data_IF_488798650040
#
_entry.id   IF_488798650040
#
_cell.length_a   1.000
_cell.length_b   1.000
_cell.length_c   1.000
_cell.angle_alpha   90.00
_cell.angle_beta   90.00
_cell.angle_gamma   90.00
#
_symmetry.space_group_name_H-M   'P 1'
#
loop_
_entity.id
_entity.type
_entity.pdbx_description
1 polymer ?
#
# COMPACT_ATOMS: atom_id res chain seq x y z
N UNK A 1 -7.11 13.52 -0.34
CA UNK A 1 -8.27 12.03 -0.13
C UNK A 1 -7.93 11.74 1.37
N UNK A 2 -9.10 12.43 2.01
CA UNK A 2 -9.19 12.17 3.30
C UNK A 2 -9.33 10.81 3.60
N UNK A 3 -8.75 10.12 4.76
CA UNK A 3 -8.69 9.02 5.16
C UNK A 3 -7.71 7.86 4.39
N UNK A 4 -7.25 8.50 2.83
CA UNK A 4 -6.24 7.72 2.60
C UNK A 4 -5.26 6.81 2.68
N UNK A 5 -4.42 6.69 2.02
CA UNK A 5 -3.04 6.02 2.28
C UNK A 5 -1.80 6.42 3.30
N UNK A 6 -1.94 7.67 3.20
CA UNK A 6 -0.56 8.08 4.09
C UNK A 6 -1.56 8.80 5.51
N UNK A 7 -2.83 8.62 5.53
CA UNK A 7 -3.20 9.21 6.73
C UNK A 7 -3.87 7.52 7.40
N UNK A 8 -3.55 5.98 6.77
CA UNK A 8 -3.43 5.02 7.95
C UNK A 8 -2.87 4.48 8.80
N UNK A 9 -1.36 5.25 9.09
CA UNK A 9 -0.69 4.53 10.44
C UNK A 9 -0.75 6.08 11.33
N UNK A 10 -0.80 7.00 10.96
CA UNK A 10 -1.64 7.97 12.26
C UNK A 10 -2.79 7.71 12.38
N UNK A 11 -3.61 6.96 11.39
CA UNK A 11 -4.90 7.06 12.39
C UNK A 11 -5.22 6.04 13.49
N UNK A 12 -4.49 4.89 13.00
CA UNK A 12 -4.37 3.69 13.80
C UNK A 12 -3.43 4.19 15.09
N UNK A 13 -2.60 4.61 15.23
CA UNK A 13 -1.88 5.15 16.01
C UNK A 13 -2.75 5.94 17.43
N UNK A 14 -3.24 7.02 16.55
CA UNK A 14 -4.18 7.70 17.50
C UNK A 14 -5.22 6.86 18.20
N UNK A 15 -5.84 5.97 17.09
CA UNK A 15 -7.42 5.11 17.75
C UNK A 15 -6.55 4.33 18.47
N UNK A 16 -5.72 3.93 18.61
CA UNK A 16 -4.96 3.17 19.34
C UNK A 16 -4.56 3.53 21.24
N UNK A 17 -4.91 5.46 20.81
CA UNK A 17 -4.05 5.81 22.43
C UNK A 17 -2.90 5.52 22.44
N UNK A 18 -1.84 5.56 21.38
CA UNK A 18 -0.35 5.69 21.36
C UNK A 18 0.02 7.13 21.17
N UNK A 19 -0.44 7.81 20.59
CA UNK A 19 -0.38 9.25 20.61
C UNK A 19 -1.34 10.07 20.63
N UNK A 20 -1.37 11.40 20.95
CA UNK A 20 -2.30 12.24 21.46
C UNK A 20 -3.23 12.84 20.38
N UNK A 21 -2.38 13.39 18.81
CA UNK A 21 -2.22 14.10 18.08
C UNK A 21 -1.30 13.24 16.94
N UNK A 22 -1.48 13.77 15.56
CA UNK A 22 -0.81 13.76 14.77
C UNK A 22 -1.01 14.40 13.51
N UNK A 23 0.49 14.82 12.59
CA UNK A 23 0.22 15.76 11.75
C UNK A 23 0.87 14.69 10.52
N UNK A 24 0.30 15.10 9.42
CA UNK A 24 0.89 14.93 7.83
C UNK A 24 1.49 15.67 7.17
N UNK A 25 2.78 15.86 6.76
CA UNK A 25 3.61 16.65 6.65
C UNK A 25 3.79 16.24 4.79
N UNK A 26 4.05 17.20 4.22
CA UNK A 26 3.57 16.75 2.57
C UNK A 26 4.38 17.99 2.26
N UNK A 27 5.33 17.76 1.12
CA UNK A 27 5.70 18.69 0.47
C UNK A 27 5.28 19.02 -0.81
N UNK A 28 5.11 20.04 -1.46
CA UNK A 28 4.56 21.15 -2.48
C UNK A 28 5.62 21.83 -3.29
N UNK A 29 5.45 21.91 -4.77
CA UNK A 29 6.07 22.25 -5.58
C UNK A 29 5.03 23.45 -6.55
N UNK A 30 5.10 24.55 -6.04
CA UNK A 30 4.17 24.95 -6.61
C UNK A 30 4.19 26.42 -6.16
N UNK A 31 3.51 27.78 -7.02
CA UNK A 31 3.92 29.36 -6.65
C UNK A 31 2.06 29.55 -5.54
N UNK A 32 1.24 28.51 -5.51
CA UNK A 32 0.57 28.67 -4.28
C UNK A 32 0.12 27.48 -3.07
N UNK A 33 0.41 27.84 -1.90
CA UNK A 33 0.13 26.82 -0.98
C UNK A 33 -1.00 25.85 -1.00
N UNK A 34 -0.52 24.54 -1.11
CA UNK A 34 -2.27 23.96 -1.00
C UNK A 34 -3.08 24.21 0.01
N UNK A 35 -4.87 24.73 0.48
CA UNK A 35 -5.14 24.88 1.95
C UNK A 35 -4.89 23.95 2.58
N UNK A 36 -4.66 23.95 4.03
CA UNK A 36 -4.53 23.17 4.72
C UNK A 36 -6.29 22.65 4.90
N UNK A 37 -6.13 20.74 5.43
CA UNK A 37 -7.21 20.26 5.61
C UNK A 37 -7.01 19.52 6.57
N UNK A 38 -8.64 19.49 6.94
CA UNK A 38 -8.30 18.79 8.36
C UNK A 38 -7.94 17.46 7.53
N UNK A 39 -7.47 16.71 8.29
CA UNK A 39 -7.82 14.94 8.09
C UNK A 39 -9.02 13.90 8.06
N UNK A 40 -8.48 12.96 8.48
CA UNK A 40 -9.59 12.09 8.88
C UNK A 40 -10.21 11.90 10.38
N UNK A 41 -9.76 12.53 10.97
CA UNK A 41 -9.64 12.64 12.37
C UNK A 41 -9.79 14.14 13.09
N UNK A 42 -10.52 14.79 14.02
CA UNK A 42 -9.86 16.26 14.41
C UNK A 42 -8.71 16.31 15.54
N UNK A 43 -7.56 15.11 15.47
CA UNK A 43 -6.72 15.15 16.19
C UNK A 43 -5.44 14.71 15.23
N UNK A 44 -5.72 14.59 13.54
CA UNK A 44 -5.02 14.39 12.37
C UNK A 44 -5.55 16.02 11.29
N UNK A 45 -4.30 16.45 11.69
CA UNK A 45 -3.52 17.54 10.45
C UNK A 45 -3.30 17.53 9.46
N UNK A 46 -3.35 18.02 8.41
CA UNK A 46 -2.87 17.85 6.77
C UNK A 46 -1.85 19.10 7.02
N UNK A 47 -0.39 18.89 6.94
CA UNK A 47 0.04 20.50 6.64
C UNK A 47 1.22 20.20 5.38
N UNK A 48 1.29 21.65 4.24
CA UNK A 48 1.95 21.44 3.48
C UNK A 48 3.31 22.43 3.74
N UNK A 49 4.06 21.61 2.90
CA UNK A 49 5.54 22.73 3.34
C UNK A 49 6.15 23.01 2.16
N UNK A 50 6.80 23.93 1.05
CA UNK A 50 7.12 24.30 0.07
C UNK A 50 8.69 23.43 0.36
N UNK A 51 8.88 22.70 -0.66
CA UNK A 51 10.09 22.05 -1.20
C UNK A 51 10.84 23.11 -1.54
N UNK A 52 12.06 23.18 -1.32
CA UNK A 52 13.61 24.04 -1.59
C UNK A 52 14.12 23.48 -3.06
N UNK A 53 13.66 22.18 -3.61
CA UNK A 53 14.03 21.79 -5.03
C UNK A 53 12.99 20.80 -4.97
N UNK A 54 13.32 19.96 -6.45
CA UNK A 54 12.38 18.80 -7.00
C UNK A 54 13.17 17.63 -7.21
N UNK A 55 14.18 17.56 -6.38
CA UNK A 55 15.37 16.40 -6.05
C UNK A 55 14.96 15.76 -4.78
N UNK A 56 14.76 14.86 -4.65
CA UNK A 56 14.40 14.27 -3.46
C UNK A 56 16.15 13.46 -3.07
N UNK A 57 16.62 13.77 -1.49
CA UNK A 57 15.51 13.41 -0.52
C UNK A 57 15.15 15.30 0.10
N UNK A 58 13.89 15.53 -0.22
CA UNK A 58 13.28 16.69 -0.06
C UNK A 58 13.92 17.49 1.47
N UNK A 59 14.27 18.38 0.69
CA UNK A 59 14.53 19.53 2.01
C UNK A 59 13.41 20.77 1.93
N UNK A 60 13.10 21.41 3.21
CA UNK A 60 12.32 22.61 3.07
C UNK A 60 12.59 23.78 4.28
N UNK A 61 13.05 24.75 3.88
CA UNK A 61 12.97 26.29 4.83
C UNK A 61 11.66 26.32 5.71
N UNK A 62 10.59 25.88 4.91
CA UNK A 62 8.89 25.84 5.92
C UNK A 62 9.19 25.38 7.02
N UNK A 63 9.41 24.13 6.15
CA UNK A 63 9.06 22.66 8.02
C UNK A 63 10.50 22.90 8.63
N UNK A 64 11.44 23.39 8.44
CA UNK A 64 12.47 23.70 9.01
C UNK A 64 12.32 24.74 10.12
N UNK A 65 11.56 25.86 9.44
CA UNK A 65 11.11 26.82 10.67
C UNK A 65 10.02 26.46 11.32
N UNK A 66 9.22 25.72 10.84
CA UNK A 66 7.76 25.28 11.58
C UNK A 66 8.67 24.09 12.72
N UNK A 67 9.10 23.22 12.67
CA UNK A 67 10.21 22.71 13.88
C UNK A 67 10.95 23.48 14.59
N UNK A 68 11.09 24.69 13.95
CA UNK A 68 12.32 26.00 15.37
C UNK A 68 10.99 26.59 15.84
N UNK A 69 9.88 26.56 15.27
CA UNK A 69 8.69 27.46 16.20
C UNK A 69 7.94 26.78 17.20
N UNK A 70 7.22 25.42 16.77
CA UNK A 70 6.90 24.29 17.44
C UNK A 70 7.41 22.89 18.36
N UNK A 71 8.69 23.37 18.10
CA UNK A 71 9.57 22.21 18.38
C UNK A 71 9.39 20.90 17.04
N UNK A 72 10.35 20.10 17.58
CA UNK A 72 10.15 18.45 16.56
C UNK A 72 9.34 17.68 17.18
N UNK A 73 8.37 17.02 16.47
CA UNK A 73 7.56 15.77 17.15
C UNK A 73 8.04 14.59 17.89
N UNK A 74 7.38 14.11 18.48
CA UNK A 74 7.96 12.89 19.32
C UNK A 74 8.43 11.94 18.78
N UNK A 75 7.57 11.62 17.94
CA UNK A 75 7.79 10.54 16.70
C UNK A 75 7.77 11.08 15.13
N UNK A 76 8.59 11.10 14.42
CA UNK A 76 8.96 11.11 12.79
C UNK A 76 8.74 10.09 11.91
N UNK A 77 7.64 9.78 11.55
CA UNK A 77 7.69 8.58 10.29
C UNK A 77 7.68 9.14 8.88
N UNK A 78 9.26 8.82 8.33
CA UNK A 78 9.06 9.11 7.40
C UNK A 78 8.97 8.23 6.43
N UNK A 79 8.44 8.61 4.63
CA UNK A 79 7.83 7.69 3.61
C UNK A 79 8.89 7.75 2.57
N UNK A 80 8.67 6.90 1.61
CA UNK A 80 9.22 6.60 0.46
C UNK A 80 10.65 7.41 -0.11
N UNK A 81 11.10 8.73 -0.89
CA UNK A 81 11.76 9.42 -1.40
C UNK A 81 12.92 9.91 -0.08
N UNK A 82 11.74 10.17 1.06
CA UNK A 82 12.56 10.54 2.29
C UNK A 82 12.52 12.17 2.55
N UNK A 83 13.26 12.62 3.40
CA UNK A 83 13.04 14.00 3.65
C UNK A 83 15.16 14.25 3.76
N UNK A 84 15.56 15.41 3.40
CA UNK A 84 16.94 15.63 3.86
C UNK A 84 17.12 15.70 5.25
N UNK A 85 19.03 15.02 5.35
CA UNK A 85 19.50 15.52 6.49
C UNK A 85 19.02 16.59 7.94
N UNK A 86 19.13 17.46 6.82
CA UNK A 86 18.67 18.81 7.63
C UNK A 86 17.45 19.02 8.57
N UNK A 87 16.78 18.30 8.15
CA UNK A 87 14.97 18.25 8.88
C UNK A 87 15.15 16.76 9.83
N UNK A 88 16.38 15.73 9.38
CA UNK A 88 16.07 14.74 10.74
C UNK A 88 17.43 15.16 11.83
N UNK A 89 18.57 15.93 11.21
CA UNK A 89 18.71 16.78 12.03
C UNK A 89 18.11 17.95 13.18
N UNK A 90 16.84 18.54 12.54
CA UNK A 90 16.26 19.42 13.60
C UNK A 90 15.64 18.27 14.42
N UNK A 91 15.41 17.53 14.27
CA UNK A 91 14.14 16.32 15.18
C UNK A 91 15.60 15.03 15.44
N UNK A 92 16.39 15.78 15.57
CA UNK A 92 17.53 14.75 16.57
C UNK A 92 16.70 14.23 17.77
N UNK A 93 16.02 14.77 18.79
CA UNK A 93 15.53 14.48 19.55
C UNK A 93 13.93 13.80 19.28
N UNK A 94 13.55 13.72 18.31
CA UNK A 94 12.48 12.47 17.86
C UNK A 94 13.13 11.42 17.62
N UNK A 95 12.13 10.45 18.12
CA UNK A 95 12.01 8.74 17.42
C UNK A 95 11.74 8.43 15.90
N UNK A 96 12.95 8.36 15.09
CA UNK A 96 12.52 8.46 13.90
C UNK A 96 12.45 6.94 13.41
N UNK A 97 11.27 7.20 12.46
CA UNK A 97 10.93 5.70 11.88
C UNK A 97 11.05 6.10 10.38
N UNK A 98 11.47 4.87 9.31
CA UNK A 98 11.66 4.99 7.86
C UNK A 98 10.24 3.57 7.53
N UNK A 99 9.48 4.41 6.64
CA UNK A 99 7.97 3.35 6.09
C UNK A 99 8.60 3.46 5.02
N UNK A 100 9.28 1.80 4.40
CA UNK A 100 9.56 1.32 2.89
C UNK A 100 8.19 0.64 2.66
N UNK A 101 8.12 1.76 1.66
CA UNK A 101 6.74 1.45 0.82
C UNK A 101 6.71 1.19 -0.87
N UNK A 102 8.34 1.62 -0.85
CA UNK A 102 8.40 1.03 -2.25
C UNK A 102 9.42 -0.67 -2.48
N UNK A 103 9.72 -1.43 -3.22
CA UNK A 103 10.09 -2.38 -3.60
C UNK A 103 11.77 -1.99 -3.04
N UNK A 104 12.23 -0.91 -3.20
CA UNK A 104 13.21 -0.88 -2.83
C UNK A 104 13.56 -0.67 -1.30
N UNK A 105 14.51 -1.50 -0.22
CA UNK A 105 13.82 -1.16 0.68
C UNK A 105 14.05 0.36 1.94
N UNK A 106 15.22 0.62 1.29
CA UNK A 106 15.55 2.49 1.77
C UNK A 106 15.71 3.29 0.12
N UNK A 107 14.62 4.11 -0.01
CA UNK A 107 15.02 5.12 -1.37
C UNK A 107 15.94 6.55 -0.61
N UNK A 108 16.47 6.45 0.25
CA UNK A 108 17.47 7.39 0.75
C UNK A 108 18.67 7.46 0.95
N UNK A 109 19.86 7.64 0.36
CA UNK A 109 21.39 7.99 0.82
C UNK A 109 21.67 7.18 1.93
N UNK A 110 22.60 7.10 2.39
CA UNK A 110 23.55 6.49 3.50
C UNK A 110 23.12 7.47 4.71
N UNK A 111 23.71 8.38 4.28
CA UNK A 111 23.69 9.86 5.29
C UNK A 111 22.41 10.05 5.47
N UNK A 112 21.34 9.96 5.36
CA UNK A 112 20.16 10.14 5.27
C UNK A 112 19.62 9.29 6.72
N UNK A 113 19.47 8.00 5.91
CA UNK A 113 18.94 6.69 6.04
C UNK A 113 19.58 6.40 7.36
N UNK A 114 21.10 6.18 7.69
CA UNK A 114 21.82 6.38 9.00
C UNK A 114 21.09 7.28 10.60
N UNK A 115 20.42 8.27 10.23
CA UNK A 115 19.15 8.64 11.25
C UNK A 115 18.21 7.87 12.04
N UNK A 116 17.85 7.00 11.05
CA UNK A 116 16.63 6.59 11.47
C UNK A 116 16.89 5.12 13.20
N UNK A 117 16.05 5.50 13.68
CA UNK A 117 15.50 4.59 14.54
C UNK A 117 15.10 3.22 14.73
N UNK A 118 14.49 3.01 13.53
CA UNK A 118 13.42 1.90 13.36
C UNK A 118 13.06 1.85 11.58
N UNK A 119 13.24 0.92 11.06
CA UNK A 119 12.47 0.66 9.62
C UNK A 119 11.30 -0.33 9.70
N UNK A 120 10.23 0.19 8.97
CA UNK A 120 9.30 -0.63 8.39
C UNK A 120 9.42 -1.09 7.33
N UNK A 121 8.98 -2.74 7.07
CA UNK A 121 9.59 -3.09 5.95
C UNK A 121 8.49 -3.95 5.43
N UNK A 122 8.26 -4.09 3.62
CA UNK A 122 7.26 -5.04 3.58
C UNK A 122 7.25 -6.29 3.17
N UNK A 123 8.93 -7.10 3.72
CA UNK A 123 9.13 -8.35 3.56
C UNK A 123 10.51 -8.71 4.23
N UNK A 124 10.14 -10.17 4.24
CA UNK A 124 11.85 -10.33 4.98
C UNK A 124 13.34 -10.10 4.11
N UNK A 125 12.92 -9.98 2.70
CA UNK A 125 14.26 -9.93 2.41
C UNK A 125 14.49 -7.90 1.64
N UNK A 126 13.74 -7.42 2.46
CA UNK A 126 13.68 -6.21 2.60
C UNK A 126 14.21 -5.26 3.96
N UNK A 127 14.05 -6.21 5.46
CA UNK A 127 14.73 -6.07 6.55
C UNK A 127 16.14 -6.82 6.45
N UNK A 128 16.25 -7.74 5.34
CA UNK A 128 17.86 -7.96 5.26
C UNK A 128 18.81 -7.42 4.19
N UNK A 129 18.11 -6.47 3.62
CA UNK A 129 18.78 -5.24 3.03
C UNK A 129 19.26 -4.22 3.78
N UNK A 130 18.30 -4.09 4.55
CA UNK A 130 18.67 -2.95 5.80
C UNK A 130 19.28 -3.02 6.39
N UNK A 131 19.38 -4.46 7.15
CA UNK A 131 20.42 -4.89 8.12
C UNK A 131 21.63 -5.26 7.57
N UNK A 132 22.01 -5.37 6.15
CA UNK A 132 23.28 -5.26 5.63
C UNK A 132 23.87 -3.89 5.63
N UNK A 133 22.80 -3.00 5.21
CA UNK A 133 23.31 -1.65 4.79
C UNK A 133 23.62 -0.62 6.75
N UNK A 134 23.09 -1.37 7.56
CA UNK A 134 22.79 -1.03 8.99
C UNK A 134 22.55 -1.94 9.71
N UNK A 135 23.35 -2.36 10.86
CA UNK A 135 23.14 -3.35 11.30
C UNK A 135 22.76 -3.21 12.61
N UNK A 136 22.75 -1.72 12.85
CA UNK A 136 22.37 -1.50 14.43
C UNK A 136 20.53 -0.95 14.25
N UNK A 137 20.12 -0.80 12.82
CA UNK A 137 19.11 -0.37 13.17
C UNK A 137 17.70 -1.66 12.94
N UNK A 138 16.70 -1.37 13.93
CA UNK A 138 16.06 -2.50 13.89
C UNK A 138 14.90 -2.64 12.66
N UNK A 139 14.51 -3.59 12.45
CA UNK A 139 13.13 -3.57 11.26
C UNK A 139 11.46 -4.36 11.84
N UNK A 140 10.93 -3.89 11.41
CA UNK A 140 9.75 -4.68 11.62
C UNK A 140 9.42 -5.14 10.30
N UNK A 141 8.75 -5.91 9.84
CA UNK A 141 7.78 -6.54 8.90
C UNK A 141 6.67 -5.93 9.14
N UNK A 142 6.26 -4.82 8.78
CA UNK A 142 4.92 -4.37 9.10
C UNK A 142 4.55 -3.56 7.56
N UNK A 143 4.28 -4.87 6.22
CA UNK A 143 3.81 -3.65 5.16
C UNK A 143 2.79 -3.26 5.24
N UNK A 144 2.40 -1.91 4.89
CA UNK A 144 1.07 -0.80 4.57
C UNK A 144 0.02 -2.13 3.65
N UNK A 145 0.22 -2.90 3.21
CA UNK A 145 -0.77 -3.61 2.70
C UNK A 145 -1.97 -4.09 3.11
N UNK A 146 -2.09 -4.96 3.99
CA UNK A 146 -2.86 -6.52 4.49
C UNK A 146 -3.06 -5.68 5.94
N UNK A 147 -1.93 -4.63 6.90
CA UNK A 147 -2.06 -4.09 7.80
C UNK A 147 -2.32 -3.03 7.94
N UNK A 148 -2.81 -2.42 6.78
CA UNK A 148 -3.22 -1.13 6.79
C UNK A 148 -4.75 -0.72 5.84
N UNK A 149 -5.06 -1.44 5.30
CA UNK A 149 -6.40 -1.98 4.94
C UNK A 149 -7.63 -1.71 5.75
N UNK A 150 -8.40 -0.81 5.80
CA UNK A 150 -9.69 -0.85 7.06
C UNK A 150 -11.02 -1.77 6.70
N UNK A 151 -11.06 -2.61 7.95
CA UNK A 151 -12.41 -3.47 7.62
C UNK A 151 -13.78 -2.53 7.58
N UNK A 152 -14.05 -1.26 8.22
CA UNK A 152 -14.82 -0.86 7.84
C UNK A 152 -15.30 -0.44 6.11
N UNK A 153 -13.90 0.15 5.76
CA UNK A 153 -14.08 0.29 4.25
C UNK A 153 -14.25 -0.87 3.16
N UNK A 154 -13.69 -1.75 3.27
CA UNK A 154 -13.53 -3.15 2.50
C UNK A 154 -14.18 -4.51 3.62
N UNK A 155 -15.53 -4.61 2.63
CA UNK A 155 -15.80 -5.63 3.57
C UNK A 155 -16.76 -6.52 2.63
N UNK A 156 -17.72 -7.33 2.71
CA UNK A 156 -18.78 -8.29 2.04
C UNK A 156 -19.85 -7.66 1.82
N UNK A 157 -20.68 -6.97 0.59
CA UNK A 157 -21.45 -7.18 0.47
C UNK A 157 -22.33 -8.18 -0.61
N UNK A 158 -23.32 -8.17 -0.51
CA UNK A 158 -24.45 -9.17 -0.88
C UNK A 158 -24.90 -8.43 -2.23
N UNK A 159 -24.11 -9.17 -3.50
CA UNK A 159 -24.76 -8.62 -4.50
C UNK A 159 -23.91 -9.81 -5.50
N UNK A 160 -24.91 -9.75 -6.84
CA UNK A 160 -24.64 -10.67 -8.11
C UNK A 160 -23.27 -10.57 -8.13
N UNK A 161 -22.25 -11.33 -8.88
CA UNK A 161 -20.86 -11.83 -9.07
C UNK A 161 -20.88 -11.79 -10.51
N UNK A 162 -20.72 -10.32 -11.03
CA UNK A 162 -20.81 -10.16 -12.75
C UNK A 162 -19.33 -10.55 -13.55
N UNK A 163 -18.26 -10.48 -12.76
CA UNK A 163 -17.01 -10.71 -13.01
C UNK A 163 -16.48 -11.87 -12.45
N UNK A 164 -15.87 -13.04 -13.27
CA UNK A 164 -14.53 -13.85 -12.68
C UNK A 164 -13.62 -13.31 -12.25
N UNK A 165 -12.92 -12.59 -12.65
CA UNK A 165 -11.49 -12.31 -12.31
C UNK A 165 -12.01 -10.29 -12.40
N UNK A 166 -11.23 -9.72 -11.06
CA UNK A 166 -11.10 -8.11 -10.64
C UNK A 166 -9.67 -7.92 -10.89
N UNK A 167 -8.72 -7.16 -11.37
CA UNK A 167 -7.60 -6.83 -11.25
C UNK A 167 -7.79 -4.91 -11.08
N UNK A 168 -7.04 -4.62 -9.70
CA UNK A 168 -7.22 -3.11 -9.12
C UNK A 168 -5.69 -2.84 -9.24
N UNK A 169 -5.52 -1.66 -10.10
CA UNK A 169 -4.37 -1.55 -9.73
C UNK A 169 -3.89 -0.31 -11.13
N UNK A 170 -2.83 0.19 -10.77
CA UNK A 170 -2.44 1.54 -11.47
C UNK A 170 -2.37 0.97 -13.14
N UNK A 171 -2.68 1.46 -14.24
CA UNK A 171 -1.97 1.71 -15.52
C UNK A 171 -0.90 1.94 -15.91
N UNK A 172 0.27 1.34 -14.98
CA UNK A 172 1.70 1.38 -15.32
C UNK A 172 2.58 -0.01 -15.60
N UNK A 173 3.30 -0.12 -15.95
CA UNK A 173 4.05 -1.28 -16.86
C UNK A 173 4.69 -2.08 -15.35
N UNK A 174 4.64 -2.17 -14.52
CA UNK A 174 5.36 -2.61 -13.44
C UNK A 174 4.01 -3.10 -12.77
N UNK A 175 2.85 -2.75 -12.74
CA UNK A 175 1.62 -3.84 -12.50
C UNK A 175 1.18 -5.16 -13.91
N UNK A 176 2.09 -5.36 -14.51
CA UNK A 176 1.74 -6.58 -15.44
C UNK A 176 0.61 -6.69 -16.04
N UNK A 177 -0.09 -6.27 -16.34
CA UNK A 177 -1.73 -6.37 -17.05
C UNK A 177 -1.56 -7.62 -17.70
N UNK A 178 -0.25 -7.45 -18.69
CA UNK A 178 -0.16 -8.41 -19.86
C UNK A 178 -0.27 -9.80 -18.66
N UNK A 179 -0.02 -10.07 -17.86
CA UNK A 179 0.59 -11.57 -17.13
C UNK A 179 -1.35 -11.87 -16.90
N UNK A 180 -2.21 -11.02 -16.75
CA UNK A 180 -3.71 -11.46 -16.65
C UNK A 180 -4.13 -11.82 -17.97
N UNK A 181 -4.09 -10.87 -18.76
CA UNK A 181 -4.32 -10.70 -20.40
C UNK A 181 -3.95 -11.88 -21.40
N UNK A 182 -2.91 -12.54 -20.77
CA UNK A 182 -2.47 -13.54 -21.92
C UNK A 182 -2.79 -14.99 -20.93
N UNK A 183 -3.33 -15.25 -19.89
CA UNK A 183 -3.55 -15.52 -18.78
C UNK A 183 -5.49 -16.00 -19.29
N UNK A 184 -6.32 -14.94 -19.52
CA UNK A 184 -7.32 -14.89 -20.35
C UNK A 184 -7.89 -15.42 -21.00
N UNK A 185 -6.53 -15.27 -22.32
CA UNK A 185 -6.22 -15.66 -23.58
C UNK A 185 -6.44 -17.44 -23.41
N UNK A 186 -5.90 -18.13 -22.83
CA UNK A 186 -5.78 -18.89 -22.43
C UNK A 186 -7.03 -19.92 -21.76
N UNK A 187 -7.97 -18.69 -21.38
CA UNK A 187 -9.49 -19.32 -20.54
C UNK A 187 -10.19 -19.53 -21.72
N UNK A 188 -11.67 -19.99 -21.02
CA UNK A 188 -12.69 -19.77 -22.01
C UNK A 188 -13.27 -18.30 -22.36
N UNK A 189 -13.94 -18.46 -23.70
CA UNK A 189 -14.25 -16.93 -23.85
C UNK A 189 -15.40 -15.99 -23.13
N UNK A 190 -15.81 -17.04 -22.09
CA UNK A 190 -17.27 -16.76 -21.57
C UNK A 190 -16.59 -15.86 -20.11
N UNK A 191 -15.32 -16.16 -19.64
CA UNK A 191 -14.65 -15.96 -18.58
C UNK A 191 -14.87 -14.17 -18.68
N UNK A 192 -15.01 -13.60 -17.50
CA UNK A 192 -14.99 -11.73 -17.59
C UNK A 192 -14.19 -11.22 -16.56
N UNK A 193 -12.89 -10.48 -16.79
CA UNK A 193 -12.49 -9.83 -16.18
C UNK A 193 -12.99 -8.21 -16.04
N UNK A 194 -12.70 -7.42 -14.78
CA UNK A 194 -12.72 -5.74 -14.17
C UNK A 194 -11.32 -5.62 -14.41
N UNK A 195 -11.27 -4.52 -14.76
CA UNK A 195 -9.46 -3.82 -14.42
C UNK A 195 -9.91 -2.16 -14.26
N UNK A 196 -9.50 -1.77 -12.98
CA UNK A 196 -9.62 -0.66 -11.72
C UNK A 196 -8.63 0.29 -12.16
N UNK A 197 -8.15 1.11 -12.73
CA UNK A 197 -6.97 1.56 -12.94
C UNK A 197 -7.49 2.89 -12.71
N UNK A 198 -7.13 3.68 -11.79
CA UNK A 198 -7.50 5.01 -11.09
C UNK A 198 -6.24 5.87 -11.53
N UNK A 199 -5.37 5.70 -12.14
CA UNK A 199 -4.18 6.25 -12.63
C UNK A 199 -3.25 5.38 -13.75
N UNK A 200 -2.24 6.37 -14.26
CA UNK A 200 -1.51 5.38 -15.23
C UNK A 200 -1.46 5.63 -16.59
N UNK A 201 -0.65 6.09 -17.51
CA UNK A 201 -0.25 6.72 -18.66
C UNK A 201 -0.24 4.95 -19.85
N UNK A 202 -0.78 3.90 -19.28
CA UNK A 202 -0.97 2.62 -19.98
C UNK A 202 -2.32 1.95 -20.61
N UNK A 203 -3.08 3.00 -20.42
CA UNK A 203 -4.88 2.74 -20.44
C UNK A 203 -4.72 2.64 -22.09
N UNK A 204 -4.21 3.19 -23.03
CA UNK A 204 -4.25 2.76 -24.90
C UNK A 204 -3.86 1.55 -25.15
N UNK A 205 -2.45 1.66 -24.59
CA UNK A 205 -1.85 0.11 -24.38
C UNK A 205 -2.96 -1.07 -24.41
N UNK A 206 -3.41 -1.04 -22.76
CA UNK A 206 -4.23 -1.80 -22.44
C UNK A 206 -4.95 -2.67 -23.21
N UNK A 207 -6.12 -1.50 -23.61
CA UNK A 207 -7.52 -1.15 -24.31
C UNK A 207 -7.02 -2.22 -25.98
N UNK A 208 -6.19 -1.94 -26.60
CA UNK A 208 -5.41 -2.26 -27.74
C UNK A 208 -5.08 -3.51 -27.63
N UNK A 209 -4.45 -4.09 -26.42
CA UNK A 209 -4.18 -5.18 -26.27
C UNK A 209 -5.14 -6.42 -26.11
N UNK A 210 -6.23 -6.00 -25.18
CA UNK A 210 -7.55 -6.88 -24.76
C UNK A 210 -8.44 -6.88 -26.39
N UNK A 211 -8.10 -5.57 -27.21
CA UNK A 211 -8.89 -6.55 -28.38
C UNK A 211 -8.25 -7.03 -29.37
N UNK A 212 -6.60 -7.20 -29.39
CA UNK A 212 -5.78 -8.03 -30.18
C UNK A 212 -5.88 -9.41 -30.17
N UNK A 213 -6.14 -9.40 -28.57
CA UNK A 213 -6.13 -11.02 -27.73
C UNK A 213 -7.48 -11.54 -28.03
N UNK A 214 -8.45 -10.75 -28.34
CA UNK A 214 -10.25 -11.01 -28.07
C UNK A 214 -10.68 -11.45 -26.96
N UNK A 215 -10.21 -10.95 -25.86
CA UNK A 215 -10.66 -11.50 -24.22
C UNK A 215 -11.82 -10.50 -23.87
N UNK A 216 -12.60 -10.90 -22.83
CA UNK A 216 -13.97 -10.28 -22.18
C UNK A 216 -13.30 -9.52 -21.02
N UNK A 217 -12.71 -8.03 -21.30
CA UNK A 217 -12.23 -7.06 -19.49
C UNK A 217 -12.79 -6.06 -20.16
N UNK A 218 -13.78 -5.30 -19.04
CA UNK A 218 -14.28 -4.28 -18.78
C UNK A 218 -12.95 -3.50 -18.17
N UNK A 219 -13.11 -1.79 -18.52
CA UNK A 219 -11.92 -1.37 -17.95
C UNK A 219 -12.51 -0.23 -16.88
N UNK A 220 -12.46 0.40 -15.80
CA UNK A 220 -12.77 1.77 -14.69
C UNK A 220 -11.42 2.81 -14.96
N UNK A 221 -11.70 4.08 -15.84
CA UNK A 221 -10.39 4.65 -16.27
C UNK A 221 -10.22 5.47 -14.94
N UNK A 222 -9.03 6.10 -15.28
CA UNK A 222 -8.61 7.12 -14.50
C UNK A 222 -9.70 8.60 -14.70
N UNK A 223 -9.86 8.96 -13.90
CA UNK A 223 -9.18 9.10 -12.21
C UNK A 223 -9.34 8.15 -11.41
N UNK A 224 -10.38 7.27 -11.54
CA UNK A 224 -10.59 5.82 -11.33
C UNK A 224 -11.96 5.92 -9.93
N UNK A 225 -12.25 5.46 -9.12
CA UNK A 225 -13.52 5.74 -7.88
C UNK A 225 -13.27 5.77 -6.60
N UNK A 226 -13.98 6.19 -5.64
CA UNK A 226 -13.60 6.18 -4.60
C UNK A 226 -13.25 4.77 -3.69
N UNK A 227 -13.02 4.86 -2.83
CA UNK A 227 -12.79 3.50 -1.79
C UNK A 227 -13.75 2.48 -1.84
N UNK A 228 -15.06 3.08 -1.37
CA UNK A 228 -16.33 2.58 -1.35
C UNK A 228 -16.84 1.60 -2.84
N UNK A 229 -16.57 2.63 -3.69
CA UNK A 229 -17.28 1.97 -5.28
C UNK A 229 -15.89 0.92 -5.38
N UNK A 230 -14.85 1.00 -4.78
CA UNK A 230 -13.66 -0.04 -5.58
C UNK A 230 -14.03 -1.20 -4.76
N UNK A 231 -14.62 -1.20 -3.45
CA UNK A 231 -15.43 -2.16 -2.52
C UNK A 231 -16.10 -3.10 -2.94
N UNK A 232 -17.12 -1.78 -3.75
CA UNK A 232 -18.44 -2.54 -4.28
C UNK A 232 -17.86 -3.07 -5.93
N UNK A 233 -17.07 -2.79 -6.38
CA UNK A 233 -16.70 -3.24 -7.46
C UNK A 233 -15.90 -4.78 -7.19
N UNK A 234 -15.33 -4.77 -6.43
CA UNK A 234 -14.55 -5.81 -5.96
C UNK A 234 -15.97 -7.15 -5.41
N UNK A 235 -16.73 -6.84 -4.98
CA UNK A 235 -17.91 -7.48 -4.42
C UNK A 235 -18.88 -7.97 -5.77
N UNK A 236 -18.24 -7.57 -6.89
CA UNK A 236 -19.22 -7.94 -7.96
C UNK A 236 -18.11 -9.52 -8.82
N UNK A 237 -16.88 -9.14 -7.91
CA UNK A 237 -15.57 -10.14 -8.68
C UNK A 237 -16.09 -11.51 -8.35
N UNK A 238 -15.62 -12.92 -8.33
CA UNK A 238 -15.38 -13.89 -7.72
C UNK A 238 -14.00 -13.86 -7.04
N UNK A 239 -12.91 -13.78 -7.49
CA UNK A 239 -11.49 -13.82 -7.15
C UNK A 239 -10.81 -12.60 -7.99
N UNK A 240 -9.77 -11.66 -6.54
CA UNK A 240 -8.67 -10.57 -6.70
C UNK A 240 -7.61 -11.46 -7.36
N UNK A 241 -6.88 -10.43 -8.20
CA UNK A 241 -5.54 -10.84 -8.51
C UNK A 241 -4.39 -9.95 -8.73
N UNK A 242 -3.54 -10.08 -8.42
CA UNK A 242 -2.26 -9.45 -8.39
C UNK A 242 -1.14 -9.92 -9.21
N UNK A 243 -0.73 -8.94 -10.29
CA UNK A 243 0.03 -9.33 -11.23
C UNK A 243 1.44 -8.49 -11.42
N UNK A 244 1.53 -7.74 -10.78
CA UNK A 244 2.57 -6.82 -10.25
C UNK A 244 4.17 -7.48 -9.74
N UNK A 245 5.37 -7.08 -10.31
CA UNK A 245 6.32 -7.67 -9.36
C UNK A 245 7.14 -6.50 -8.46
N UNK A 246 7.08 -5.21 -8.99
CA UNK A 246 7.98 -4.29 -8.07
C UNK A 246 7.16 -3.71 -7.25
N UNK A 247 6.14 -3.88 -6.58
CA UNK A 247 5.47 -3.40 -5.50
C UNK A 247 5.93 -3.63 -4.62
N UNK A 248 5.71 -2.74 -3.08
CA UNK A 248 6.43 -2.96 -2.28
C UNK A 248 5.35 -2.59 -1.26
N UNK A 249 4.70 -2.80 -1.18
CA UNK A 249 3.24 -2.49 -0.40
C UNK A 249 1.86 -2.98 -0.89
N UNK A 250 1.62 -3.61 -1.42
CA UNK A 250 0.17 -4.16 -2.09
C UNK A 250 -0.85 -4.11 -1.02
N UNK A 251 -1.13 -2.77 -1.05
CA UNK A 251 -2.67 -2.43 0.09
C UNK A 251 -3.66 -3.62 -0.53
N UNK A 252 -3.41 -3.84 -1.77
CA UNK A 252 -5.04 -4.65 -2.51
C UNK A 252 -5.03 -6.11 -2.11
N UNK A 253 -4.15 -6.62 -1.32
CA UNK A 253 -4.03 -8.19 -1.54
C UNK A 253 -5.09 -7.93 -0.24
N UNK A 254 -4.53 -7.31 1.14
CA UNK A 254 -5.71 -7.45 1.91
C UNK A 254 -6.94 -6.93 2.13
N UNK A 255 -7.00 -5.68 1.26
CA UNK A 255 -8.55 -4.97 0.72
C UNK A 255 -9.10 -6.00 -0.24
N UNK A 256 -8.92 -7.00 -0.65
CA UNK A 256 -9.62 -8.03 -1.52
C UNK A 256 -9.72 -8.70 -0.45
N UNK A 257 -9.37 -9.42 0.25
CA UNK A 257 -9.24 -10.37 1.48
C UNK A 257 -10.53 -10.04 2.84
N UNK A 258 -10.39 -8.68 3.44
CA UNK A 258 -11.40 -8.22 3.58
C UNK A 258 -12.74 -7.40 3.15
N UNK A 259 -12.75 -7.48 1.66
CA UNK A 259 -14.03 -8.23 0.78
C UNK A 259 -14.23 -9.02 0.89
N UNK A 260 -13.77 -10.30 1.47
CA UNK A 260 -13.95 -11.60 1.35
C UNK A 260 -13.62 -12.01 -0.43
N UNK A 261 -13.17 -11.86 -0.59
CA UNK A 261 -12.42 -12.40 -2.08
C UNK A 261 -11.61 -13.09 -1.75
N UNK A 262 -10.95 -13.79 -2.37
CA UNK A 262 -9.63 -14.62 -2.25
C UNK A 262 -8.88 -14.57 -3.69
N UNK A 263 -7.30 -14.63 -3.07
CA UNK A 263 -6.19 -13.41 -4.23
C UNK A 263 -5.90 -14.76 -4.71
N UNK A 264 -5.40 -14.37 -5.82
CA UNK A 264 -4.42 -14.85 -6.79
C UNK A 264 -3.54 -14.29 -7.36
N UNK A 265 -1.81 -14.16 -6.87
CA UNK A 265 -0.81 -13.65 -7.08
C UNK A 265 0.01 -13.74 -7.98
N UNK A 266 0.70 -13.23 -8.51
CA UNK A 266 1.85 -14.03 -9.07
C UNK A 266 3.32 -14.23 -8.09
N UNK A 267 4.07 -15.38 -8.55
CA UNK A 267 4.96 -15.78 -7.71
C UNK A 267 6.33 -14.94 -7.82
N UNK A 268 6.26 -13.75 -8.53
CA UNK A 268 7.35 -12.64 -9.00
C UNK A 268 6.93 -11.54 -7.84
N UNK A 269 6.37 -11.64 -7.02
CA UNK A 269 5.73 -10.34 -6.92
C UNK A 269 6.66 -10.25 -5.24
N UNK A 270 7.32 -9.57 -4.90
CA UNK A 270 8.78 -9.13 -4.55
C UNK A 270 7.96 -8.87 -2.64
N UNK A 271 6.75 -8.33 -2.41
CA UNK A 271 6.47 -8.05 -1.17
C UNK A 271 4.52 -8.05 -1.28
N UNK A 272 4.58 -8.95 0.24
CA UNK A 272 3.20 -9.54 0.43
C UNK A 272 2.55 -11.10 0.31
N UNK A 273 3.80 -11.45 -0.68
CA UNK A 273 3.30 -12.90 -1.29
C UNK A 273 2.93 -13.79 0.57
N UNK A 274 3.69 -13.36 1.70
CA UNK A 274 3.30 -13.92 3.29
C UNK A 274 2.32 -13.68 3.51
N UNK A 275 0.70 -13.37 2.91
CA UNK A 275 -0.06 -12.73 3.15
C UNK A 275 -0.99 -13.85 2.65
N UNK A 276 -0.81 -14.59 1.75
CA UNK A 276 -1.54 -15.75 0.77
C UNK A 276 -0.86 -16.92 1.46
N UNK A 277 -2.21 -17.24 2.03
CA UNK A 277 -2.06 -18.78 2.84
C UNK A 277 -2.75 -19.80 1.60
N UNK A 278 -3.16 -21.20 1.70
CA UNK A 278 -4.32 -22.17 1.28
C UNK A 278 -5.76 -21.74 0.97
N UNK A 279 -6.04 -20.64 2.76
CA UNK A 279 -7.04 -20.60 2.71
C UNK A 279 -7.08 -18.94 2.37
N UNK A 280 -6.73 -18.11 1.96
CA UNK A 280 -6.49 -16.76 1.09
C UNK A 280 -6.39 -16.68 0.04
N UNK A 281 -5.80 -18.37 -0.27
CA UNK A 281 -5.58 -17.36 -2.21
C UNK A 281 -4.54 -18.96 -2.32
N UNK A 282 -3.98 -18.16 -3.38
CA UNK A 282 -2.93 -18.76 -4.28
C UNK A 282 -1.65 -18.12 -4.75
N UNK A 283 -0.79 -18.71 -4.98
CA UNK A 283 0.55 -17.68 -5.73
C UNK A 283 0.63 -19.03 -6.97
N UNK A 284 0.82 -18.30 -8.21
CA UNK A 284 1.30 -18.71 -9.40
C UNK A 284 2.23 -18.22 -10.53
N UNK A 285 3.19 -18.56 -11.32
CA UNK A 285 3.52 -17.90 -12.00
C UNK A 285 3.26 -17.47 -13.63
N UNK A 286 3.76 -16.64 -13.94
CA UNK A 286 3.15 -16.29 -14.99
C UNK A 286 2.32 -16.74 -16.12
N UNK A 287 3.65 -17.95 -16.21
CA UNK A 287 3.12 -18.77 -17.05
C UNK A 287 1.61 -19.50 -16.90
N UNK A 288 1.17 -20.15 -15.60
CA UNK A 288 0.56 -20.89 -14.93
C UNK A 288 -0.26 -20.19 -14.15
N UNK A 289 -0.57 -18.94 -14.75
CA UNK A 289 -1.64 -17.97 -14.09
C UNK A 289 -3.18 -18.00 -14.28
N UNK A 290 -3.17 -18.63 -15.60
CA UNK A 290 -4.73 -19.30 -16.45
C UNK A 290 -5.04 -20.66 -15.48
N UNK A 291 -3.77 -21.33 -15.01
CA UNK A 291 -4.38 -22.32 -14.05
C UNK A 291 -4.46 -21.81 -12.87
N UNK A 292 -4.41 -21.35 -12.00
CA UNK A 292 -4.27 -20.53 -10.85
C UNK A 292 -5.82 -19.94 -11.21
N UNK A 293 -6.30 -19.20 -12.02
CA UNK A 293 -7.66 -18.52 -12.15
C UNK A 293 -8.38 -19.79 -12.30
N UNK A 294 -7.91 -20.66 -12.92
CA UNK A 294 -9.36 -22.08 -13.18
C UNK A 294 -9.39 -22.75 -11.87
N UNK A 295 -8.55 -22.90 -10.95
CA UNK A 295 -8.38 -23.95 -9.25
C UNK A 295 -8.88 -23.06 -8.51
N UNK A 296 -8.53 -21.66 -8.57
CA UNK A 296 -9.45 -20.56 -7.50
C UNK A 296 -10.88 -20.87 -7.82
N UNK A 297 -11.43 -20.49 -9.19
CA UNK A 297 -12.24 -20.56 -9.44
C UNK A 297 -13.19 -21.86 -8.91
N UNK A 298 -12.89 -23.22 -9.01
CA UNK A 298 -13.45 -24.40 -8.20
C UNK A 298 -13.14 -24.29 -7.07
N UNK A 299 -12.53 -23.74 -5.86
CA UNK A 299 -12.52 -23.75 -4.62
C UNK A 299 -12.98 -22.96 -4.05
N UNK A 300 -14.32 -21.32 -4.64
CA UNK A 300 -14.14 -20.58 -3.65
C UNK A 300 -14.62 -20.89 -2.19
N UNK A 301 -15.45 -22.01 -2.33
CA UNK A 301 -16.27 -22.37 -1.11
C UNK A 301 -15.71 -22.83 -0.05
N UNK A 302 -14.03 -23.41 -0.28
CA UNK A 302 -13.16 -23.93 0.44
C UNK A 302 -12.19 -22.45 1.06
N UNK A 303 -12.60 -21.64 0.64
CA UNK A 303 -11.74 -20.03 1.05
C UNK A 303 -12.38 -19.45 1.84
N UNK A 304 -11.05 -18.62 3.11
CA UNK A 304 -11.61 -17.89 3.78
C UNK A 304 -11.36 -16.34 4.37
N UNK A 305 -10.83 -15.76 3.13
CA UNK A 305 -9.69 -14.98 2.83
C UNK A 305 -10.15 -13.66 4.15
N UNK A 306 -11.31 -13.47 4.60
CA UNK A 306 -11.49 -12.56 5.26
C UNK A 306 -11.19 -13.05 6.85
N UNK A 307 -11.77 -14.43 7.00
CA UNK A 307 -11.54 -14.78 8.36
C UNK A 307 -10.30 -14.70 9.09
N UNK A 308 -9.03 -15.18 8.21
CA UNK A 308 -8.19 -15.26 8.05
C UNK A 308 -7.24 -13.76 8.45
N UNK A 309 -7.56 -12.99 7.50
CA UNK A 309 -7.02 -11.35 7.40
C UNK A 309 -7.77 -10.63 8.69
N UNK A 310 -8.80 -11.23 9.22
CA UNK A 310 -9.08 -10.31 10.70
C UNK A 310 -8.46 -11.11 11.97
N UNK A 311 -8.48 -12.33 11.53
CA UNK A 311 -8.10 -13.02 12.68
C UNK A 311 -6.23 -12.25 13.23
N UNK A 312 -5.69 -12.16 11.72
CA UNK A 312 -3.66 -12.34 11.79
C UNK A 312 -3.53 -10.71 11.47
N UNK A 313 -4.44 -10.33 10.70
CA UNK A 313 -3.31 -8.70 9.83
C UNK A 313 -4.07 -7.42 9.56
N UNK A 314 -5.04 -7.36 11.19
CA UNK A 314 -5.39 -5.79 11.28
C UNK A 314 -4.93 -5.09 12.21
N UNK A 315 -5.54 -3.35 12.35
CA UNK A 315 -4.47 -2.75 12.71
C UNK A 315 -3.95 -2.81 14.29
N UNK A 316 -4.40 -3.47 15.04
CA UNK A 316 -4.39 -4.02 16.20
C UNK A 316 -3.45 -5.51 16.51
N UNK A 317 -2.97 -5.85 15.33
CA UNK A 317 -1.70 -7.06 15.18
C UNK A 317 -0.68 -6.14 14.52
N UNK A 318 -0.79 -4.98 13.74
CA UNK A 318 0.17 -3.82 13.41
C UNK A 318 0.46 -3.53 14.29
N UNK A 319 -0.40 -2.64 15.35
CA UNK A 319 0.42 -1.58 16.37
C UNK A 319 1.18 -2.52 18.16
N UNK A 320 0.56 -3.87 18.05
CA UNK A 320 1.67 -4.81 19.10
C UNK A 320 2.92 -4.87 18.44
N UNK A 321 3.67 -4.93 17.33
CA UNK A 321 4.87 -5.29 16.98
C UNK A 321 5.05 -4.10 16.98
N UNK A 322 4.69 -2.70 16.94
CA UNK A 322 5.23 -1.39 16.42
C UNK A 322 5.19 -0.56 18.30
N UNK A 323 4.27 -1.04 19.33
CA UNK A 323 4.25 -0.93 20.54
C UNK A 323 5.56 -0.81 21.53
N UNK A 324 6.01 -1.90 21.18
CA UNK A 324 7.91 -2.33 21.91
C UNK A 324 8.51 -0.84 22.00
N UNK A 325 8.85 -0.37 20.55
CA UNK A 325 9.51 0.66 20.01
C UNK A 325 9.09 2.16 20.72
N UNK A 326 7.81 2.46 20.92
CA UNK A 326 7.01 3.26 20.75
C UNK A 326 7.00 4.01 22.13
N UNK A 327 7.12 3.07 22.98
CA UNK A 327 7.01 2.87 25.01
C UNK A 327 7.69 3.44 25.58
N UNK A 328 8.85 3.90 24.67
CA UNK A 328 10.66 4.58 25.36
C UNK A 328 10.46 5.75 25.12
N UNK A 329 9.39 6.19 24.25
CA UNK A 329 9.37 7.91 23.94
C UNK A 329 7.94 8.88 24.67
N UNK A 330 7.44 8.09 25.37
CA UNK A 330 6.48 8.65 26.41
C UNK A 330 7.26 9.02 27.90
N UNK A 331 8.54 9.86 27.65
CA UNK A 331 8.62 10.24 29.09
C UNK A 331 8.88 12.04 29.02
#
# INVERSE_FOLDING_TARGET
>A
MIGGYIERLPLAVLKAGLVDCAEVWTHWHGATPPIEQPGASPFLMRRAFQANGSEAPFSSNDMLGHIAAFGPPSILCVWGLGVSEDVLLACRDSFKIYNSIDAPALRVPFDVSRHFDLVLTGSQWQSEVVRSRHSTIPTIIMPIGPEFASELTFRPIDMPKTYDVIYVAAAQAYKRHDILFQALAKLPRSMRALCVCGYGEMMGTLRREVGELGINVDFIDPPGVPFEEVNRLMNQARIGVVCGIDDGAPAILTEYMLAGIPVLANSQLRCGLQFITPETGRVASPEKFHEGIRDMLGRLGTLKPREVVLANWTWPHSLRKLRPFLGGSAR
#
